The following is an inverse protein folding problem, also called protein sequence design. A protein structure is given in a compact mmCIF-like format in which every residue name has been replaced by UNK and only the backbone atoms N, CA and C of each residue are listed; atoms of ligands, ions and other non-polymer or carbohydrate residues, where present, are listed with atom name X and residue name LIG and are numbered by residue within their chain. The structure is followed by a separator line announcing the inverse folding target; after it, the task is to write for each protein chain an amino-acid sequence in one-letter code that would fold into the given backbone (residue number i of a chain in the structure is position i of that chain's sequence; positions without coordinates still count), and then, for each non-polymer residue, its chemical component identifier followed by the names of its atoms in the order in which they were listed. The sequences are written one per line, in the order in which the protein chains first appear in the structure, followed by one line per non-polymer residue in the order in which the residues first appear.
data_IF_232817968578
#
_entry.id   IF_232817968578
#
_cell.length_a   1.000
_cell.length_b   1.000
_cell.length_c   1.000
_cell.angle_alpha   90.00
_cell.angle_beta   90.00
_cell.angle_gamma   90.00
#
_symmetry.space_group_name_H-M   'P 1'
#
loop_
_entity.id
_entity.type
_entity.pdbx_description
1 polymer ?
#
# COMPACT_ATOMS: atom_id res chain seq x y z
N UNK A 1 5.65 58.50 6.28
CA UNK A 1 6.63 58.06 4.97
C UNK A 1 7.16 56.53 5.06
N UNK A 2 7.54 56.44 6.42
CA UNK A 2 8.05 54.77 6.91
C UNK A 2 7.10 53.73 6.85
N UNK A 3 5.36 54.03 7.43
CA UNK A 3 4.54 52.86 7.34
C UNK A 3 4.39 52.30 5.32
N UNK A 4 4.91 52.84 4.95
CA UNK A 4 4.14 52.54 3.53
C UNK A 4 5.08 51.65 2.48
N UNK A 5 6.85 51.96 3.16
CA UNK A 5 7.58 51.26 2.86
C UNK A 5 7.99 49.44 3.71
N UNK A 6 7.33 49.24 4.86
CA UNK A 6 7.02 48.17 5.73
C UNK A 6 6.31 47.73 4.97
N UNK A 7 4.77 47.82 5.10
CA UNK A 7 3.29 47.65 4.03
C UNK A 7 3.66 46.75 2.12
N UNK A 8 4.59 47.79 1.80
CA UNK A 8 5.22 47.32 0.49
C UNK A 8 6.05 45.99 0.69
N UNK A 9 7.15 45.99 1.45
CA UNK A 9 7.58 44.66 1.68
C UNK A 9 6.85 43.28 2.24
N UNK A 10 5.67 43.59 3.11
CA UNK A 10 5.12 42.47 3.40
C UNK A 10 4.15 42.23 2.25
N UNK A 11 3.74 42.93 1.31
CA UNK A 11 2.99 42.35 0.15
C UNK A 11 4.14 41.74 -0.81
N UNK A 12 5.47 42.34 -1.11
CA UNK A 12 5.97 41.34 -1.93
C UNK A 12 6.56 40.06 -1.25
N UNK A 13 6.55 40.24 0.27
CA UNK A 13 6.93 38.87 0.44
C UNK A 13 5.86 38.01 0.02
N UNK A 14 5.05 38.25 0.35
CA UNK A 14 3.81 37.26 0.57
C UNK A 14 2.69 36.85 -0.69
N UNK A 15 3.22 37.91 -1.87
CA UNK A 15 3.08 37.51 -3.42
C UNK A 15 4.27 36.56 -3.63
N UNK A 16 5.49 36.78 -2.94
CA UNK A 16 6.84 36.14 -3.34
C UNK A 16 6.47 34.27 -2.74
N UNK A 17 5.69 34.26 -1.58
CA UNK A 17 5.51 33.29 -1.20
C UNK A 17 4.31 32.62 -1.59
N UNK A 18 3.29 33.48 -1.89
CA UNK A 18 2.17 32.66 -2.95
C UNK A 18 2.37 32.01 -3.62
N UNK A 19 3.28 32.69 -4.72
CA UNK A 19 3.51 32.67 -5.98
C UNK A 19 4.60 30.93 -5.68
N UNK A 20 5.72 30.81 -5.03
CA UNK A 20 6.51 29.60 -4.60
C UNK A 20 5.34 28.88 -4.14
N UNK A 21 4.77 29.23 -2.76
CA UNK A 21 3.57 27.73 -3.18
C UNK A 21 3.12 27.56 -4.17
N UNK A 22 2.52 28.00 -5.07
CA UNK A 22 1.91 27.32 -6.19
C UNK A 22 2.56 26.91 -7.35
N UNK A 23 4.03 27.31 -7.42
CA UNK A 23 4.95 26.42 -8.16
C UNK A 23 5.23 25.24 -7.28
N UNK A 24 5.48 25.24 -6.13
CA UNK A 24 6.09 24.16 -5.18
C UNK A 24 5.06 23.42 -4.92
N UNK A 25 3.95 23.60 -5.47
CA UNK A 25 2.98 22.44 -4.50
C UNK A 25 2.86 22.26 -2.91
N UNK A 26 2.41 23.37 -2.31
CA UNK A 26 1.56 23.44 -1.22
C UNK A 26 2.80 22.87 0.09
N UNK A 27 3.84 23.22 -0.31
CA UNK A 27 5.02 23.04 0.98
C UNK A 27 5.07 24.49 1.62
N UNK A 28 4.65 24.36 2.82
CA UNK A 28 5.63 25.09 3.98
C UNK A 28 6.71 25.73 3.50
N UNK A 29 7.16 26.97 4.22
CA UNK A 29 8.55 28.21 3.85
C UNK A 29 9.67 26.74 4.17
N UNK A 30 9.34 26.17 5.71
CA UNK A 30 10.28 25.42 6.21
C UNK A 30 10.59 24.77 5.61
N UNK A 31 9.37 23.92 4.79
CA UNK A 31 10.13 22.61 4.24
C UNK A 31 10.40 22.68 2.44
N UNK A 32 10.89 24.16 1.97
CA UNK A 32 11.49 24.59 0.92
C UNK A 32 13.02 24.92 0.92
N UNK A 33 13.30 25.66 2.78
CA UNK A 33 14.76 25.66 2.93
C UNK A 33 15.48 24.30 3.45
N UNK A 34 14.49 23.21 3.89
CA UNK A 34 14.91 21.75 4.18
C UNK A 34 15.88 21.50 3.15
N UNK A 35 17.48 21.29 2.90
CA UNK A 35 17.81 20.56 1.59
C UNK A 35 17.54 19.08 1.88
N UNK A 36 16.85 18.98 0.10
CA UNK A 36 16.60 17.43 0.23
C UNK A 36 18.29 16.96 0.12
N UNK A 37 18.31 15.71 1.25
CA UNK A 37 19.63 15.12 1.03
C UNK A 37 19.73 14.54 0.04
N UNK A 38 20.64 14.93 -0.98
CA UNK A 38 20.68 14.07 -2.51
C UNK A 38 21.33 12.94 -2.21
N UNK A 39 21.70 12.60 -1.06
CA UNK A 39 22.56 11.43 -0.63
C UNK A 39 21.83 10.00 -0.46
N UNK A 40 20.47 10.41 -0.31
CA UNK A 40 19.70 8.83 0.35
C UNK A 40 19.21 8.33 -0.68
N UNK A 41 19.94 7.44 -1.03
CA UNK A 41 20.32 6.14 -1.87
C UNK A 41 19.67 6.28 -3.46
N UNK A 42 19.64 5.49 -4.76
CA UNK A 42 19.00 5.63 -6.08
C UNK A 42 18.15 6.82 -6.32
N UNK A 43 17.89 8.15 -6.18
CA UNK A 43 17.18 8.55 -6.81
C UNK A 43 16.54 8.27 -8.28
N UNK A 44 15.76 7.72 -8.05
CA UNK A 44 15.14 7.55 -9.46
C UNK A 44 14.57 9.09 -9.94
N UNK A 45 14.81 9.50 -11.20
CA UNK A 45 13.85 10.78 -11.49
C UNK A 45 12.90 10.08 -12.12
N UNK A 46 11.62 10.40 -11.17
CA UNK A 46 10.73 11.06 -12.00
C UNK A 46 10.11 11.78 -12.82
N UNK A 47 10.32 11.29 -14.04
CA UNK A 47 9.95 11.71 -15.46
C UNK A 47 8.56 11.78 -16.02
N UNK A 48 8.49 12.75 -17.02
CA UNK A 48 7.01 13.44 -17.69
C UNK A 48 6.98 11.81 -18.30
N UNK A 49 5.46 11.14 -18.16
CA UNK A 49 4.81 9.79 -18.51
C UNK A 49 3.61 10.24 -19.53
N UNK A 50 3.91 9.92 -21.05
CA UNK A 50 3.23 10.21 -22.12
C UNK A 50 1.83 11.05 -21.87
N UNK A 51 2.43 12.54 -21.28
CA UNK A 51 1.56 13.75 -21.74
C UNK A 51 0.75 13.52 -19.69
N UNK A 52 0.63 12.43 -19.21
CA UNK A 52 0.73 12.68 -17.58
C UNK A 52 1.29 12.50 -16.74
N UNK A 53 1.78 13.57 -15.67
CA UNK A 53 2.62 13.57 -14.65
C UNK A 53 1.77 13.04 -12.78
N UNK A 54 1.99 12.17 -13.15
CA UNK A 54 1.57 11.57 -11.59
C UNK A 54 2.24 12.01 -10.38
N UNK A 55 3.34 12.86 -10.45
CA UNK A 55 4.34 13.63 -9.25
C UNK A 55 3.43 14.37 -9.25
N UNK A 56 2.69 15.37 -9.75
CA UNK A 56 1.86 16.90 -10.28
C UNK A 56 0.49 15.81 -9.21
N UNK A 57 -0.16 14.99 -8.78
CA UNK A 57 -1.61 14.07 -8.73
C UNK A 57 -0.59 13.96 -7.34
N UNK A 58 0.82 13.81 -6.72
CA UNK A 58 0.86 13.44 -5.78
C UNK A 58 0.74 11.52 -5.28
N UNK A 59 1.25 10.95 -6.50
CA UNK A 59 1.17 9.72 -6.46
C UNK A 59 3.22 9.40 -6.49
N UNK A 60 2.62 9.26 -5.40
CA UNK A 60 4.77 9.10 -4.71
C UNK A 60 4.84 7.91 -5.43
N UNK A 61 5.72 6.98 -5.93
CA UNK A 61 5.73 5.29 -6.00
C UNK A 61 6.70 4.91 -7.03
N UNK A 62 7.08 4.05 -6.44
CA UNK A 62 8.08 2.88 -7.31
C UNK A 62 7.94 1.62 -6.34
N UNK A 63 8.62 0.62 -7.14
CA UNK A 63 8.39 -0.27 -6.35
C UNK A 63 9.61 -1.20 -6.31
N UNK A 64 10.22 -2.12 -5.33
CA UNK A 64 11.21 -2.87 -5.61
C UNK A 64 10.78 -4.07 -4.76
N UNK A 65 11.54 -4.91 -5.48
CA UNK A 65 12.00 -6.58 -5.09
C UNK A 65 13.23 -6.89 -5.53
N UNK A 66 13.34 -7.64 -4.65
CA UNK A 66 14.71 -8.65 -4.63
C UNK A 66 14.73 -9.75 -5.27
N UNK A 67 15.42 -10.03 -5.74
CA UNK A 67 15.73 -10.99 -7.08
C UNK A 67 16.56 -12.03 -6.67
N UNK A 68 16.47 -13.42 -6.04
CA UNK A 68 17.29 -14.11 -5.83
C UNK A 68 18.72 -14.38 -6.54
N UNK A 69 19.64 -14.59 -6.48
CA UNK A 69 20.97 -14.45 -7.58
C UNK A 69 21.01 -13.10 -8.26
N UNK A 70 20.07 -12.89 -9.00
CA UNK A 70 20.20 -11.23 -9.97
C UNK A 70 19.83 -10.05 -8.91
N UNK A 71 19.86 -9.85 -7.94
CA UNK A 71 19.94 -8.29 -7.12
C UNK A 71 18.09 -7.79 -7.20
N UNK A 72 18.13 -6.22 -7.65
CA UNK A 72 17.19 -6.03 -7.03
C UNK A 72 16.18 -5.41 -8.34
N UNK A 73 14.61 -5.66 -8.40
CA UNK A 73 13.86 -5.04 -9.38
C UNK A 73 13.67 -3.61 -8.88
N UNK A 74 13.83 -2.51 -9.53
CA UNK A 74 13.04 -1.13 -9.09
C UNK A 74 12.23 -0.94 -10.32
N UNK A 75 10.78 -0.47 -10.24
CA UNK A 75 10.20 -0.25 -10.97
C UNK A 75 9.70 1.25 -10.18
N UNK A 76 9.75 2.88 -11.34
CA UNK A 76 9.39 3.73 -11.23
C UNK A 76 8.37 4.30 -11.56
N UNK A 77 7.99 5.67 -11.22
CA UNK A 77 7.03 6.46 -11.19
C UNK A 77 6.78 6.96 -12.84
N UNK A 78 7.86 6.78 -13.71
CA UNK A 78 7.64 7.36 -14.95
C UNK A 78 7.39 5.85 -16.45
N UNK A 79 6.92 4.61 -15.69
CA UNK A 79 6.86 3.38 -16.49
C UNK A 79 8.04 2.56 -16.58
N UNK A 80 9.34 2.90 -16.48
CA UNK A 80 10.70 2.23 -16.14
C UNK A 80 10.80 0.87 -15.05
N UNK A 81 11.21 -0.24 -15.66
CA UNK A 81 11.88 -1.08 -14.92
C UNK A 81 13.61 -1.29 -14.99
N UNK A 82 13.90 -1.56 -13.78
CA UNK A 82 15.14 -1.92 -13.88
C UNK A 82 16.24 -3.10 -12.79
N UNK A 83 17.09 -3.87 -13.47
CA UNK A 83 17.55 -4.74 -12.72
C UNK A 83 18.46 -4.24 -12.51
N UNK A 84 18.91 -4.01 -10.82
CA UNK A 84 20.28 -3.97 -10.49
C UNK A 84 20.99 -5.18 -10.24
N UNK A 85 22.20 -5.19 -9.49
CA UNK A 85 22.79 -6.19 -9.30
C UNK A 85 23.13 -6.38 -7.86
N UNK A 86 23.27 -6.38 -6.96
CA UNK A 86 23.67 -6.80 -5.45
C UNK A 86 24.28 -5.45 -5.25
N UNK A 87 25.28 -4.90 -5.66
CA UNK A 87 26.44 -3.78 -5.75
C UNK A 87 25.87 -2.36 -5.88
N UNK A 88 24.17 -2.39 -7.08
CA UNK A 88 23.24 -1.46 -7.52
C UNK A 88 24.25 -1.24 -9.24
N UNK A 89 24.91 -2.01 -10.26
CA UNK A 89 25.19 -1.81 -11.46
C UNK A 89 23.92 -2.13 -11.65
N UNK A 90 23.39 -1.02 -12.86
CA UNK A 90 22.37 -1.70 -14.07
C UNK A 90 22.78 -2.73 -14.58
N UNK A 91 21.67 -3.75 -14.59
CA UNK A 91 21.82 -4.95 -15.51
C UNK A 91 21.34 -4.82 -17.32
N UNK A 92 19.88 -4.87 -16.94
CA UNK A 92 18.89 -4.02 -17.77
C UNK A 92 18.20 -2.83 -17.18
N UNK A 93 17.57 -1.80 -18.53
CA UNK A 93 16.55 -1.22 -18.00
C UNK A 93 15.53 -1.64 -19.03
N UNK A 94 14.21 -1.85 -18.90
CA UNK A 94 13.10 -1.06 -19.96
C UNK A 94 12.23 0.03 -19.36
N UNK A 95 11.78 0.69 -20.52
CA UNK A 95 10.69 1.46 -20.48
C UNK A 95 9.49 0.40 -20.97
N UNK A 96 8.39 0.44 -19.85
CA UNK A 96 7.55 -0.81 -20.16
C UNK A 96 6.10 0.03 -20.85
N UNK A 97 5.87 0.74 -20.27
CA UNK A 97 4.41 1.33 -20.44
C UNK A 97 4.43 3.17 -20.31
N UNK A 98 3.29 3.49 -20.19
CA UNK A 98 3.16 4.77 -20.10
C UNK A 98 2.88 5.43 -18.76
N UNK A 99 3.04 4.30 -17.68
CA UNK A 99 2.45 4.62 -16.70
C UNK A 99 3.07 4.47 -15.51
N UNK A 100 2.87 4.95 -13.91
CA UNK A 100 3.31 4.53 -12.69
C UNK A 100 3.19 2.84 -12.97
N UNK A 101 4.69 2.28 -12.35
CA UNK A 101 4.77 1.19 -11.94
C UNK A 101 4.15 1.03 -10.60
N UNK A 102 2.82 -0.06 -10.38
CA UNK A 102 2.04 0.02 -9.01
C UNK A 102 2.61 -1.01 -8.36
N UNK A 103 3.14 -2.50 -8.98
CA UNK A 103 2.93 -3.82 -8.48
C UNK A 103 4.11 -4.58 -8.61
N UNK A 104 4.78 -4.92 -8.22
CA UNK A 104 6.00 -6.27 -8.88
C UNK A 104 6.13 -7.79 -8.07
N UNK A 105 5.30 -8.38 -8.40
CA UNK A 105 5.57 -9.59 -7.91
C UNK A 105 6.53 -10.45 -8.58
N UNK A 106 7.24 -11.96 -8.43
CA UNK A 106 7.93 -12.53 -8.74
C UNK A 106 6.88 -14.45 -8.91
N UNK A 107 7.51 -14.82 -10.12
CA UNK A 107 7.28 -16.23 -9.92
C UNK A 107 7.84 -16.95 -9.39
N UNK A 108 7.32 -18.03 -8.52
CA UNK A 108 8.07 -18.94 -7.22
C UNK A 108 9.40 -19.14 -7.75
N UNK A 109 9.53 -19.45 -8.85
CA UNK A 109 11.16 -20.16 -9.43
C UNK A 109 12.17 -18.61 -9.63
N UNK A 110 11.89 -17.28 -9.40
CA UNK A 110 12.21 -16.56 -9.97
C UNK A 110 12.40 -15.60 -11.18
N UNK A 111 12.03 -16.91 -13.03
CA UNK A 111 12.40 -16.41 -13.82
C UNK A 111 11.19 -15.78 -14.20
N UNK A 112 10.34 -14.89 -13.74
CA UNK A 112 9.16 -14.10 -14.56
C UNK A 112 9.57 -12.85 -13.78
N UNK A 113 9.20 -11.69 -13.95
CA UNK A 113 8.46 -10.75 -12.83
C UNK A 113 6.79 -10.44 -13.35
N UNK A 114 6.40 -10.44 -12.82
CA UNK A 114 4.53 -9.53 -12.55
C UNK A 114 4.93 -8.20 -12.44
N UNK A 115 4.57 -7.52 -13.39
CA UNK A 115 4.22 -5.50 -13.19
C UNK A 115 2.95 -5.29 -13.78
N UNK A 116 3.06 -4.54 -12.63
CA UNK A 116 1.01 -3.88 -12.69
C UNK A 116 1.67 -2.51 -13.06
N UNK A 117 0.90 -1.82 -13.74
CA UNK A 117 0.95 -0.61 -14.03
C UNK A 117 -0.37 0.55 -13.70
N UNK A 118 -0.17 1.99 -13.45
CA UNK A 118 -1.42 2.87 -13.49
C UNK A 118 -1.04 3.72 -14.67
N UNK A 119 -1.89 3.13 -15.93
CA UNK A 119 -2.12 4.01 -16.68
C UNK A 119 -3.69 4.17 -17.82
N UNK A 120 -3.73 4.63 -18.48
CA UNK A 120 -5.12 4.58 -19.70
C UNK A 120 -5.64 3.40 -20.00
N UNK A 121 -4.19 2.32 -19.92
CA UNK A 121 -4.36 1.08 -20.40
C UNK A 121 -5.02 0.08 -19.15
N UNK A 122 -4.40 0.67 -18.11
CA UNK A 122 -3.87 -0.48 -16.95
C UNK A 122 -2.86 -1.44 -17.08
N UNK A 123 -2.33 -1.64 -17.78
CA UNK A 123 -1.54 -2.83 -18.17
C UNK A 123 -1.05 -3.95 -16.96
N UNK A 124 -1.14 -5.17 -17.01
CA UNK A 124 -0.30 -5.98 -16.27
C UNK A 124 0.40 -6.71 -16.94
N UNK A 125 1.94 -6.64 -16.97
CA UNK A 125 3.02 -7.02 -17.83
C UNK A 125 3.44 -8.72 -16.99
N UNK A 126 4.02 -9.70 -17.82
CA UNK A 126 4.64 -10.70 -17.24
C UNK A 126 6.08 -10.59 -17.77
N UNK A 127 7.10 -10.81 -17.29
CA UNK A 127 8.57 -10.49 -18.48
C UNK A 127 9.66 -11.78 -17.59
N UNK A 128 10.56 -11.82 -19.02
CA UNK A 128 11.64 -12.52 -18.59
C UNK A 128 12.33 -11.95 -16.99
N UNK A 129 13.14 -11.79 -16.20
CA UNK A 129 13.41 -11.48 -15.11
C UNK A 129 14.91 -11.35 -15.18
N UNK A 130 15.42 -12.21 -16.32
CA UNK A 130 16.96 -12.01 -16.83
C UNK A 130 17.38 -10.94 -17.94
N UNK A 131 16.24 -10.93 -18.84
CA UNK A 131 15.98 -9.81 -20.06
C UNK A 131 15.64 -8.78 -19.75
N UNK A 132 14.65 -9.01 -19.02
CA UNK A 132 13.34 -8.16 -18.99
C UNK A 132 12.54 -8.01 -20.12
N UNK A 133 12.34 -9.11 -21.27
CA UNK A 133 11.91 -9.16 -22.54
C UNK A 133 10.57 -9.45 -21.63
N UNK A 134 9.38 -8.94 -22.34
CA UNK A 134 8.09 -9.23 -22.32
C UNK A 134 7.72 -10.44 -23.22
N UNK A 135 6.79 -10.97 -21.92
CA UNK A 135 6.06 -12.22 -22.68
C UNK A 135 4.95 -12.42 -22.93
N UNK A 136 4.62 -11.16 -21.93
CA UNK A 136 2.82 -11.60 -22.44
C UNK A 136 2.17 -9.95 -21.72
N UNK A 137 1.34 -9.36 -21.92
CA UNK A 137 0.52 -8.89 -21.37
C UNK A 137 -0.57 -8.55 -21.59
N UNK A 138 -1.47 -8.18 -20.60
CA UNK A 138 -2.84 -8.14 -20.28
C UNK A 138 -3.33 -6.82 -20.24
N UNK A 139 -4.79 -6.14 -20.73
CA UNK A 139 -5.03 -4.59 -20.25
C UNK A 139 -6.50 -4.93 -19.43
N UNK A 140 -5.67 -4.17 -18.65
CA UNK A 140 -6.79 -3.79 -17.47
C UNK A 140 -8.07 -3.07 -17.41
N UNK A 141 -7.83 -2.20 -18.62
CA UNK A 141 -9.17 -1.01 -19.26
C UNK A 141 -10.26 -2.23 -19.48
N UNK A 142 -9.78 -3.13 -19.73
CA UNK A 142 -10.82 -4.75 -20.33
C UNK A 142 -11.82 -4.99 -19.21
N UNK A 143 -11.23 -4.77 -18.51
CA UNK A 143 -12.05 -5.56 -16.67
C UNK A 143 -12.64 -3.99 -16.25
N UNK A 144 -12.16 -3.44 -15.96
CA UNK A 144 -12.76 -2.03 -15.23
C UNK A 144 -12.49 -1.20 -15.89
N UNK A 145 -12.61 -0.89 -17.38
CA UNK A 145 -13.16 0.29 -17.38
C UNK A 145 -11.99 1.62 -17.02
N UNK A 146 -11.82 2.89 -18.06
CA UNK A 146 -11.43 4.04 -17.48
C UNK A 146 -12.02 5.62 -17.72
N UNK A 147 -11.89 6.38 -17.18
CA UNK A 147 -12.20 7.55 -17.71
C UNK A 147 -11.52 8.45 -17.97
N UNK A 148 -11.63 9.83 -18.50
CA UNK A 148 -10.45 11.10 -18.76
C UNK A 148 -9.54 11.18 -17.92
N UNK A 149 -10.17 11.03 -16.58
CA UNK A 149 -9.51 11.60 -15.63
C UNK A 149 -8.30 11.00 -15.24
N UNK A 150 -6.69 11.44 -15.32
CA UNK A 150 -5.53 10.71 -14.45
C UNK A 150 -5.70 9.42 -13.00
N UNK A 151 -6.98 10.14 -12.19
CA UNK A 151 -7.24 9.74 -11.10
C UNK A 151 -7.68 8.23 -11.50
N UNK A 152 -9.00 8.17 -12.05
CA UNK A 152 -9.42 7.19 -12.87
C UNK A 152 -8.74 6.41 -13.97
N UNK A 153 -7.42 6.47 -14.14
CA UNK A 153 -6.55 5.33 -14.56
C UNK A 153 -6.69 4.35 -14.01
N UNK A 154 -7.20 3.20 -14.90
CA UNK A 154 -7.59 1.73 -14.35
C UNK A 154 -5.48 1.52 -14.15
N UNK A 155 -5.63 0.45 -13.08
CA UNK A 155 -4.19 0.06 -12.14
C UNK A 155 -4.50 -1.33 -11.99
N UNK A 156 -2.87 -2.46 -12.03
CA UNK A 156 -2.96 -3.26 -11.41
C UNK A 156 -2.22 -2.50 -9.37
N UNK A 157 -3.26 -2.92 -8.75
CA UNK A 157 -2.83 -2.42 -7.69
C UNK A 157 -1.93 -3.61 -6.64
N UNK A 158 -2.14 -4.80 -7.04
CA UNK A 158 -1.66 -5.89 -6.58
C UNK A 158 -1.34 -7.09 -7.06
N UNK A 159 -0.02 -8.08 -7.18
CA UNK A 159 -0.17 -9.36 -7.69
C UNK A 159 0.06 -10.09 -6.54
N UNK A 160 -0.04 -11.37 -6.49
CA UNK A 160 0.54 -12.38 -5.86
C UNK A 160 0.41 -13.75 -6.69
N UNK A 161 1.06 -14.92 -6.32
CA UNK A 161 1.61 -15.83 -7.00
C UNK A 161 1.41 -17.51 -5.94
N UNK A 162 0.71 -18.35 -6.63
CA UNK A 162 0.60 -19.84 -6.10
C UNK A 162 2.35 -20.42 -6.10
N UNK A 163 2.13 -21.35 -5.72
CA UNK A 163 3.35 -22.27 -5.85
C UNK A 163 3.71 -23.13 -7.38
N UNK A 164 2.31 -23.02 -7.94
CA UNK A 164 2.27 -23.36 -9.78
C UNK A 164 2.87 -22.31 -10.55
N UNK A 165 2.98 -21.20 -10.04
CA UNK A 165 3.24 -19.81 -10.57
C UNK A 165 1.69 -19.39 -11.42
N UNK A 166 0.25 -19.29 -10.98
CA UNK A 166 -0.59 -18.76 -11.45
C UNK A 166 -0.66 -17.34 -10.44
N UNK A 167 -1.00 -16.51 -11.41
CA UNK A 167 -1.23 -15.24 -11.15
C UNK A 167 -2.36 -14.72 -10.34
N UNK A 168 -2.38 -13.88 -9.50
CA UNK A 168 -3.61 -13.46 -9.35
C UNK A 168 -3.55 -12.04 -8.92
N UNK A 169 -3.95 -11.16 -9.47
CA UNK A 169 -4.19 -9.84 -10.32
C UNK A 169 -5.44 -9.00 -9.51
N UNK A 170 -5.10 -8.03 -8.81
CA UNK A 170 -6.22 -7.12 -8.28
C UNK A 170 -5.94 -5.82 -9.35
N UNK A 171 -7.00 -5.29 -9.59
CA UNK A 171 -7.28 -4.28 -10.62
C UNK A 171 -8.41 -3.49 -9.91
N UNK A 172 -7.84 -2.35 -10.54
CA UNK A 172 -8.61 -1.17 -9.24
C UNK A 172 -8.54 0.43 -10.06
N UNK A 173 -9.83 1.27 -10.18
CA UNK A 173 -9.72 2.22 -10.44
C UNK A 173 -10.47 3.34 -9.77
N UNK A 174 -10.26 4.58 -9.65
CA UNK A 174 -11.42 5.39 -8.69
C UNK A 174 -12.01 5.79 -9.98
N UNK A 175 -13.43 5.94 -9.52
CA UNK A 175 -14.78 6.55 -10.33
C UNK A 175 -15.31 7.74 -9.54
N UNK A 176 -15.87 9.11 -10.43
CA UNK A 176 -16.69 9.75 -9.63
C UNK A 176 -18.26 9.20 -10.44
N UNK A 177 -19.27 8.96 -9.05
CA UNK A 177 -20.03 8.58 -9.26
C UNK A 177 -21.29 10.06 -10.22
N UNK A 178 -22.25 9.89 -10.44
CA UNK A 178 -23.34 10.96 -10.99
C UNK A 178 -23.59 12.20 -9.96
N UNK A 179 -23.01 11.63 -8.53
CA UNK A 179 -23.58 12.23 -7.26
C UNK A 179 -21.69 13.52 -7.63
N UNK A 180 -20.55 13.48 -8.13
CA UNK A 180 -20.05 13.87 -8.25
C UNK A 180 -18.83 13.41 -6.71
N UNK A 181 -19.27 12.61 -6.04
CA UNK A 181 -18.79 12.02 -5.02
C UNK A 181 -17.49 10.60 -5.45
N UNK A 182 -16.49 10.54 -4.89
CA UNK A 182 -15.89 9.59 -5.03
C UNK A 182 -15.95 8.24 -4.95
N UNK A 183 -16.04 7.49 -6.03
CA UNK A 183 -16.43 5.91 -6.11
C UNK A 183 -15.17 4.90 -6.01
N UNK A 184 -15.12 3.64 -6.29
CA UNK A 184 -13.77 2.82 -6.71
C UNK A 184 -14.60 1.51 -6.90
N UNK A 185 -13.82 1.29 -8.18
CA UNK A 185 -14.18 0.10 -8.84
C UNK A 185 -12.54 -0.71 -8.54
N UNK A 186 -13.39 -1.92 -8.30
CA UNK A 186 -12.39 -3.03 -8.31
C UNK A 186 -12.60 -4.82 -8.63
N UNK A 187 -11.59 -5.33 -9.57
CA UNK A 187 -11.86 -6.93 -9.65
C UNK A 187 -10.45 -7.72 -9.36
N UNK A 188 -10.86 -9.11 -9.03
CA UNK A 188 -9.96 -9.74 -9.21
C UNK A 188 -9.90 -10.82 -10.62
N UNK A 189 -8.64 -10.53 -10.88
CA UNK A 189 -8.36 -11.98 -12.01
C UNK A 189 -7.71 -12.60 -11.78
N UNK A 190 -7.31 -14.01 -12.28
CA UNK A 190 -6.47 -15.00 -11.86
C UNK A 190 -6.29 -15.16 -13.74
N UNK A 191 -4.67 -15.70 -13.25
CA UNK A 191 -4.23 -16.22 -15.04
C UNK A 191 -3.41 -17.85 -14.74
N UNK A 192 -3.01 -18.35 -15.76
CA UNK A 192 -2.20 -19.16 -15.85
C UNK A 192 -1.31 -18.52 -16.07
N UNK A 193 0.70 -19.10 -15.74
CA UNK A 193 1.76 -18.54 -16.02
C UNK A 193 1.45 -18.12 -17.65
N UNK A 194 1.04 -18.35 -18.00
CA UNK A 194 1.30 -18.34 -19.77
C UNK A 194 0.19 -17.03 -19.96
N UNK A 195 -0.68 -16.61 -19.20
CA UNK A 195 -1.40 -15.47 -19.33
C UNK A 195 -2.66 -15.53 -19.72
N UNK A 196 -3.16 -16.84 -20.13
CA UNK A 196 -4.57 -16.85 -20.53
C UNK A 196 -5.39 -17.00 -18.84
N UNK A 197 -6.62 -15.93 -18.92
CA UNK A 197 -7.64 -15.85 -18.15
C UNK A 197 -8.21 -17.25 -17.30
N UNK A 198 -8.11 -17.52 -16.08
CA UNK A 198 -8.74 -18.94 -15.44
C UNK A 198 -9.79 -18.68 -15.01
N UNK A 199 -10.28 -17.01 -14.21
CA UNK A 199 -10.93 -16.64 -13.69
C UNK A 199 -11.12 -15.31 -12.83
N UNK A 200 -12.67 -14.57 -13.17
CA UNK A 200 -12.35 -13.28 -12.43
C UNK A 200 -14.01 -12.79 -11.47
N UNK A 201 -13.58 -12.20 -10.68
CA UNK A 201 -14.63 -11.93 -9.57
C UNK A 201 -14.52 -10.68 -9.50
N UNK A 202 -15.72 -9.71 -9.12
CA UNK A 202 -17.02 -10.77 -9.75
C UNK A 202 -17.14 -11.30 -11.12
N UNK A 203 -17.50 -12.13 -11.60
CA UNK A 203 -17.83 -12.70 -13.13
C UNK A 203 -18.40 -11.21 -14.06
N UNK A 204 -19.61 -10.74 -13.83
CA UNK A 204 -20.19 -10.19 -14.76
C UNK A 204 -19.83 -8.67 -14.97
N UNK A 205 -19.48 -7.92 -13.57
CA UNK A 205 -19.18 -6.74 -13.51
C UNK A 205 -18.24 -6.53 -12.29
N UNK A 206 -17.75 -4.93 -12.52
CA UNK A 206 -16.82 -4.65 -11.83
C UNK A 206 -17.50 -4.24 -10.04
N UNK A 207 -16.65 -4.92 -8.61
CA UNK A 207 -17.16 -4.43 -7.84
C UNK A 207 -17.12 -3.14 -7.36
N UNK A 208 -18.27 -2.46 -6.87
CA UNK A 208 -18.23 -1.29 -5.84
C UNK A 208 -17.49 -1.57 -4.67
N UNK A 209 -16.29 -1.00 -4.86
CA UNK A 209 -15.43 -1.07 -3.83
C UNK A 209 -13.86 -0.95 -4.03
N UNK A 210 -13.27 -0.46 -2.72
CA UNK A 210 -11.80 0.03 -2.93
C UNK A 210 -11.26 -1.56 -2.20
N UNK A 211 -10.37 -1.81 -3.20
CA UNK A 211 -9.71 -3.50 -2.81
C UNK A 211 -8.42 -3.04 -3.42
N UNK A 212 -7.35 -3.36 -2.43
CA UNK A 212 -5.99 -2.69 -2.60
C UNK A 212 -4.82 -3.80 -2.57
N UNK A 213 -5.38 -4.76 -2.28
CA UNK A 213 -4.61 -5.65 -1.45
C UNK A 213 -5.55 -7.35 -1.85
N UNK A 214 -4.88 -8.37 -2.37
CA UNK A 214 -5.30 -9.74 -2.48
C UNK A 214 -4.18 -10.33 -2.47
N UNK A 215 -4.41 -11.74 -1.37
CA UNK A 215 -3.28 -12.79 -1.39
C UNK A 215 -3.60 -14.24 -1.54
N UNK A 216 -3.37 -15.13 -2.22
CA UNK A 216 -3.31 -16.37 -2.49
C UNK A 216 -2.59 -17.45 -1.48
N UNK A 217 -3.30 -18.19 -0.99
CA UNK A 217 -2.71 -18.91 -0.10
C UNK A 217 -1.52 -19.62 -0.90
N UNK A 218 -0.69 -20.03 -0.48
CA UNK A 218 0.69 -20.54 -0.63
C UNK A 218 0.07 -22.05 -1.48
N UNK A 219 -0.53 -22.66 -1.26
CA UNK A 219 -0.92 -23.77 -2.35
C UNK A 219 -2.04 -23.50 -3.43
N UNK A 220 -2.08 -22.32 -3.32
CA UNK A 220 -3.30 -22.23 -4.33
C UNK A 220 -4.64 -22.09 -4.11
N UNK A 221 -4.89 -22.86 -3.01
CA UNK A 221 -6.39 -23.51 -2.60
C UNK A 221 -7.23 -21.77 -2.55
N UNK A 222 -7.08 -20.87 -1.73
CA UNK A 222 -8.01 -19.89 -1.20
C UNK A 222 -7.28 -18.45 -1.74
N UNK A 223 -8.26 -17.59 -2.14
CA UNK A 223 -7.53 -16.16 -2.47
C UNK A 223 -8.23 -15.17 -1.80
N UNK A 224 -7.59 -14.65 -0.51
CA UNK A 224 -8.32 -13.58 0.36
C UNK A 224 -7.94 -12.08 -0.13
N UNK A 225 -9.25 -11.15 0.40
CA UNK A 225 -9.06 -9.31 -0.26
C UNK A 225 -10.12 -8.73 0.62
N UNK A 226 -9.30 -8.28 1.13
CA UNK A 226 -9.89 -6.97 1.98
C UNK A 226 -10.46 -5.44 1.05
N UNK A 227 -11.43 -5.41 1.27
CA UNK A 227 -12.65 -4.09 0.87
C UNK A 227 -12.63 -2.85 1.64
N UNK A 228 -12.59 -1.69 1.33
CA UNK A 228 -12.77 -0.42 2.35
C UNK A 228 -14.14 -0.20 2.30
N UNK A 229 -14.92 -0.41 3.65
CA UNK A 229 -16.09 0.05 3.38
C UNK A 229 -16.22 1.62 3.78
N UNK A 230 -16.77 2.29 2.99
CA UNK A 230 -16.73 3.67 3.07
C UNK A 230 -18.18 4.34 3.44
N UNK A 231 -18.94 4.95 4.39
CA UNK A 231 -19.93 4.91 4.74
C UNK A 231 -21.13 4.10 4.87
N UNK A 232 -21.79 3.48 6.11
CA UNK A 232 -22.95 2.78 5.68
C UNK A 232 -23.83 3.01 5.42
N UNK A 233 -24.18 4.79 5.64
CA UNK A 233 -25.57 4.72 4.88
C UNK A 233 -25.41 4.85 3.24
N UNK A 234 -24.45 4.40 2.64
CA UNK A 234 -24.50 4.52 1.10
C UNK A 234 -24.37 3.07 0.70
N UNK A 235 -23.54 2.00 1.84
CA UNK A 235 -22.73 0.85 1.45
C UNK A 235 -24.73 -0.10 1.77
N UNK A 236 -25.50 0.13 2.15
CA UNK A 236 -26.72 -0.75 2.65
C UNK A 236 -27.40 -1.57 1.54
N UNK A 237 -26.86 -1.01 -0.10
CA UNK A 237 -27.54 -1.51 -1.35
C UNK A 237 -26.26 -2.23 -2.31
N UNK A 238 -24.96 -2.00 -1.23
CA UNK A 238 -23.47 -2.99 -2.41
C UNK A 238 -24.13 -4.22 -2.54
N UNK A 239 -24.10 -4.66 -3.47
CA UNK A 239 -24.02 -6.33 -3.80
C UNK A 239 -22.44 -6.90 -2.40
N UNK A 240 -21.29 -5.91 -2.83
CA UNK A 240 -20.30 -6.39 -1.77
C UNK A 240 -19.96 -5.41 -1.16
N UNK A 241 -20.66 -6.10 0.07
CA UNK A 241 -20.87 -4.80 1.27
C UNK A 241 -19.55 -5.34 2.51
N UNK A 242 -19.10 -7.04 2.48
CA UNK A 242 -18.26 -7.31 3.59
C UNK A 242 -16.94 -6.64 3.27
N UNK A 243 -16.43 -6.69 4.24
CA UNK A 243 -14.67 -6.60 4.66
C UNK A 243 -13.80 -7.25 4.15
N UNK A 244 -13.87 -9.02 4.49
CA UNK A 244 -13.24 -9.80 3.74
C UNK A 244 -13.91 -10.58 2.89
N UNK A 245 -13.46 -11.03 1.64
CA UNK A 245 -13.40 -12.15 0.41
C UNK A 245 -12.18 -13.33 0.58
N UNK A 246 -12.96 -14.72 0.98
CA UNK A 246 -12.02 -15.91 0.49
C UNK A 246 -13.02 -16.25 -0.67
N UNK A 247 -11.84 -16.48 -1.82
CA UNK A 247 -12.18 -17.09 -3.16
C UNK A 247 -12.02 -18.65 -2.97
N UNK A 248 -12.10 -18.80 -4.18
CA UNK A 248 -11.69 -20.75 -4.20
C UNK A 248 -10.35 -20.15 -5.43
N UNK A 249 -9.08 -20.57 -4.63
CA UNK A 249 -8.48 -20.22 -5.80
C UNK A 249 -8.04 -20.77 -6.76
N UNK A 250 -9.14 -22.01 -7.13
CA UNK A 250 -9.02 -22.79 -9.13
C UNK A 250 -9.91 -21.75 -9.57
N UNK A 251 -11.32 -21.59 -9.05
CA UNK A 251 -12.18 -21.29 -9.98
C UNK A 251 -12.61 -19.74 -9.67
N UNK A 252 -12.28 -19.10 -8.76
CA UNK A 252 -12.40 -17.81 -8.32
C UNK A 252 -14.27 -17.74 -7.24
N UNK A 253 -14.47 -19.14 -7.19
CA UNK A 253 -15.90 -18.85 -6.61
C UNK A 253 -15.87 -18.16 -5.04
N UNK A 254 -17.01 -18.08 -4.55
CA UNK A 254 -16.99 -17.10 -3.29
C UNK A 254 -17.11 -17.94 -2.19
N UNK A 255 -16.02 -18.69 -1.47
CA UNK A 255 -16.35 -19.55 0.11
C UNK A 255 -16.80 -18.82 1.17
N UNK A 256 -16.34 -17.59 1.38
CA UNK A 256 -16.42 -17.40 2.71
C UNK A 256 -16.68 -15.67 2.45
N UNK A 257 -17.43 -15.03 3.10
CA UNK A 257 -17.09 -13.38 3.49
C UNK A 257 -17.64 -12.93 4.80
N UNK A 258 -16.78 -12.13 5.56
CA UNK A 258 -16.73 -11.52 6.64
C UNK A 258 -17.22 -10.19 7.23
N UNK A 259 -18.00 -10.06 8.04
CA UNK A 259 -18.30 -8.52 8.32
C UNK A 259 -17.85 -8.28 9.23
N UNK A 260 -16.49 -6.87 9.51
CA UNK A 260 -16.33 -6.71 10.55
C UNK A 260 -17.12 -5.31 11.32
N UNK A 261 -17.50 -5.20 12.38
CA UNK A 261 -18.11 -4.14 12.94
C UNK A 261 -17.58 -2.70 12.49
N UNK A 262 -18.02 -1.64 12.42
CA UNK A 262 -16.75 -0.57 12.72
C UNK A 262 -17.30 -0.17 14.06
N UNK A 263 -15.87 0.43 14.35
CA UNK A 263 -15.66 0.79 16.22
C UNK A 263 -16.41 2.04 16.10
N UNK A 264 -16.78 2.08 17.63
CA UNK A 264 -17.21 3.93 17.49
C UNK A 264 -16.05 4.61 17.39
N UNK A 265 -16.65 5.69 16.88
CA UNK A 265 -15.62 7.03 16.50
C UNK A 265 -15.28 7.00 14.90
N UNK A 266 -15.69 6.15 13.91
CA UNK A 266 -15.13 5.58 13.01
C UNK A 266 -16.17 5.71 12.11
N UNK A 267 -16.07 6.43 10.54
CA UNK A 267 -17.14 6.03 9.56
C UNK A 267 -17.23 4.52 8.70
N UNK A 268 -16.03 3.84 9.22
CA UNK A 268 -15.58 2.89 7.88
C UNK A 268 -14.55 1.61 8.93
N UNK A 269 -14.49 0.80 8.19
CA UNK A 269 -13.32 0.23 8.42
C UNK A 269 -12.75 -0.21 7.15
N UNK A 270 -11.73 0.08 7.20
CA UNK A 270 -10.38 -0.19 5.40
C UNK A 270 -9.03 -1.36 6.36
N UNK A 271 -8.52 -2.02 5.28
CA UNK A 271 -7.88 -2.91 5.42
C UNK A 271 -6.16 -1.94 4.71
N UNK A 272 -5.37 -1.70 4.35
CA UNK A 272 -4.41 -1.13 3.92
C UNK A 272 -3.48 -2.25 2.96
N UNK A 273 -2.99 -2.84 3.57
CA UNK A 273 -2.17 -4.04 3.14
C UNK A 273 -2.40 -5.65 3.92
N UNK A 274 -3.57 -6.53 3.46
CA UNK A 274 -4.51 -7.39 4.09
C UNK A 274 -5.59 -7.69 3.30
N UNK A 275 -6.35 -8.64 3.94
CA UNK A 275 -5.62 -9.59 4.71
C UNK A 275 -4.54 -11.01 4.31
N UNK A 276 -3.50 -11.42 4.82
CA UNK A 276 -2.59 -12.34 4.59
C UNK A 276 -2.77 -13.59 5.40
N UNK A 277 -2.24 -14.49 4.20
CA UNK A 277 -2.54 -15.61 4.86
C UNK A 277 -0.87 -16.77 5.44
N UNK A 278 -0.96 -17.14 6.74
CA UNK A 278 -0.35 -17.76 7.43
C UNK A 278 0.72 -19.20 6.04
N UNK A 279 2.10 -19.39 6.12
CA UNK A 279 2.91 -19.90 5.29
C UNK A 279 1.91 -21.41 4.94
N UNK A 280 1.38 -21.84 6.07
CA UNK A 280 0.40 -23.09 5.59
C UNK A 280 -0.89 -23.21 5.20
N UNK A 281 -1.42 -21.86 5.14
CA UNK A 281 -2.94 -21.51 4.68
C UNK A 281 -3.94 -22.01 5.72
N UNK A 282 -3.51 -22.23 6.75
CA UNK A 282 -4.25 -22.16 7.64
C UNK A 282 -5.26 -21.18 8.80
N UNK A 283 -4.14 -19.99 8.76
CA UNK A 283 -4.69 -19.16 9.16
C UNK A 283 -4.99 -17.59 8.25
N UNK A 284 -5.56 -16.84 8.46
CA UNK A 284 -5.63 -15.23 7.89
C UNK A 284 -5.62 -14.33 8.70
N UNK A 285 -4.73 -13.14 8.41
CA UNK A 285 -4.73 -12.10 9.34
C UNK A 285 -4.79 -10.72 9.02
N UNK A 286 -5.33 -9.63 9.60
CA UNK A 286 -5.41 -8.41 8.92
C UNK A 286 -5.08 -7.42 9.94
N UNK A 287 -4.93 -6.44 9.79
CA UNK A 287 -5.28 -4.93 11.04
C UNK A 287 -5.84 -4.30 10.10
N UNK A 288 -6.94 -3.53 11.06
CA UNK A 288 -7.78 -2.12 10.46
C UNK A 288 -7.47 -0.96 10.40
N UNK A 289 -8.17 -0.03 9.80
CA UNK A 289 -7.76 1.56 9.98
C UNK A 289 -8.03 1.78 11.41
N UNK A 290 -9.01 1.17 12.11
CA UNK A 290 -9.08 1.66 13.42
C UNK A 290 -8.20 0.82 14.63
N UNK A 291 -7.24 0.67 14.15
CA UNK A 291 -6.30 -0.44 14.91
C UNK A 291 -6.42 -1.43 15.78
N UNK A 292 -7.43 -2.48 15.46
CA UNK A 292 -7.66 -3.99 15.66
C UNK A 292 -6.98 -4.82 15.13
N UNK A 293 -6.43 -5.51 15.56
CA UNK A 293 -5.57 -6.66 14.82
C UNK A 293 -6.72 -7.96 14.82
N UNK A 294 -6.85 -8.97 13.75
CA UNK A 294 -7.66 -9.86 13.77
C UNK A 294 -6.77 -11.41 13.51
N UNK A 295 -7.06 -12.57 13.85
CA UNK A 295 -6.75 -13.56 13.36
C UNK A 295 -8.34 -14.32 13.28
N UNK A 296 -7.59 -14.80 11.90
CA UNK A 296 -8.93 -15.93 11.19
C UNK A 296 -8.89 -17.41 11.16
N UNK A 297 -9.53 -18.32 11.11
CA UNK A 297 -9.53 -19.98 10.60
C UNK A 297 -9.24 -19.77 9.13
N UNK A 298 -9.16 -20.72 8.15
CA UNK A 298 -8.91 -20.58 7.24
C UNK A 298 -10.86 -20.41 6.73
N UNK A 299 -11.43 -20.82 7.14
CA UNK A 299 -12.81 -20.97 7.08
C UNK A 299 -13.38 -18.97 7.18
N UNK A 300 -12.46 -18.26 8.01
CA UNK A 300 -12.70 -16.78 8.02
C UNK A 300 -13.88 -16.59 9.65
N UNK A 301 -13.66 -17.68 10.36
CA UNK A 301 -13.87 -17.50 11.41
C UNK A 301 -13.09 -16.87 12.43
N UNK A 302 -13.39 -15.81 13.39
CA UNK A 302 -12.60 -14.63 13.88
C UNK A 302 -12.27 -15.49 15.39
N UNK A 303 -10.77 -15.92 15.52
CA UNK A 303 -10.25 -16.67 16.72
C UNK A 303 -9.93 -15.86 17.35
N UNK A 304 -9.29 -14.92 17.00
CA UNK A 304 -9.58 -13.68 18.15
C UNK A 304 -9.43 -12.03 17.32
N UNK A 305 -9.89 -11.17 18.23
CA UNK A 305 -9.82 -9.83 18.29
C UNK A 305 -8.59 -9.17 18.93
N UNK A 306 -7.96 -7.94 18.48
CA UNK A 306 -7.25 -7.24 19.80
C UNK A 306 -7.13 -5.98 19.10
N UNK A 307 -7.27 -5.01 20.28
CA UNK A 307 -7.00 -3.10 19.83
C UNK A 307 -6.08 -2.90 20.33
N UNK A 308 -5.28 -2.52 19.35
CA UNK A 308 -3.28 -1.96 19.34
C UNK A 308 -3.31 -0.96 20.09
N UNK A 309 -4.29 0.21 19.73
CA UNK A 309 -4.99 1.26 20.25
C UNK A 309 -5.99 1.67 20.51
N UNK A 310 -6.22 2.27 22.07
CA UNK A 310 -7.54 2.69 22.50
C UNK A 310 -7.72 4.46 21.64
N UNK A 311 -8.82 4.56 21.11
CA UNK A 311 -8.68 5.61 20.05
C UNK A 311 -8.50 7.19 21.27
N UNK A 312 -8.48 8.26 21.22
CA UNK A 312 -8.02 9.34 22.15
C UNK A 312 -8.56 10.27 21.33
N UNK A 313 -9.76 11.15 22.35
CA UNK A 313 -9.89 12.40 21.99
C UNK A 313 -8.76 13.78 22.81
N UNK A 314 -8.72 14.71 21.71
CA UNK A 314 -8.46 15.80 22.05
C UNK A 314 -9.14 16.83 21.31
N UNK A 315 -9.80 17.67 22.56
CA UNK A 315 -10.40 19.02 21.46
C UNK A 315 -11.32 18.88 20.79
N UNK A 316 -12.31 17.83 20.77
CA UNK A 316 -12.99 17.03 19.76
C UNK A 316 -12.77 16.29 18.57
N UNK A 317 -11.22 16.55 18.16
CA UNK A 317 -10.25 15.37 17.15
C UNK A 317 -9.99 14.07 17.82
N UNK A 318 -10.45 12.63 17.30
CA UNK A 318 -10.20 11.45 17.61
C UNK A 318 -8.98 11.01 17.26
N UNK A 319 -7.90 10.55 17.95
CA UNK A 319 -6.71 10.06 17.23
C UNK A 319 -6.51 8.52 17.41
N UNK A 320 -6.14 8.47 16.37
CA UNK A 320 -6.40 6.64 15.94
C UNK A 320 -4.52 6.48 15.82
N UNK A 321 -3.98 4.78 15.75
CA UNK A 321 -3.05 4.61 15.44
C UNK A 321 -3.94 3.03 14.33
N UNK A 322 -3.69 3.64 13.21
CA UNK A 322 -4.37 2.63 12.10
C UNK A 322 -3.49 1.74 11.90
N UNK A 323 -3.66 0.11 11.75
CA UNK A 323 -3.44 -0.27 10.80
C UNK A 323 -2.39 -0.28 9.60
N UNK A 324 -1.63 -0.71 9.10
CA UNK A 324 -1.05 -0.80 7.90
C UNK A 324 -0.74 -2.27 7.11
N UNK A 325 -0.46 -2.88 8.17
CA UNK A 325 0.54 -4.08 7.04
C UNK A 325 0.02 -5.27 8.43
N UNK A 326 0.06 -6.80 8.09
CA UNK A 326 0.17 -7.82 9.52
C UNK A 326 1.29 -8.81 8.69
N UNK A 327 2.31 -9.72 8.74
CA UNK A 327 2.68 -10.26 8.69
C UNK A 327 3.10 -11.58 9.60
N UNK A 328 2.94 -12.39 9.14
CA UNK A 328 3.05 -14.08 10.06
C UNK A 328 4.61 -14.16 10.16
N UNK A 329 4.89 -14.59 11.02
CA UNK A 329 6.43 -15.52 11.47
C UNK A 329 5.80 -17.08 11.73
N UNK A 330 7.48 -17.41 12.17
CA UNK A 330 6.84 -19.21 12.68
C UNK A 330 6.09 -19.25 14.41
N UNK A 331 6.73 -17.70 15.28
CA UNK A 331 6.13 -18.33 16.34
C UNK A 331 4.58 -17.12 16.69
N UNK A 332 3.91 -16.24 15.23
CA UNK A 332 2.72 -15.94 15.78
C UNK A 332 2.59 -14.34 14.29
N UNK A 333 1.57 -13.60 14.64
CA UNK A 333 1.95 -12.40 13.69
C UNK A 333 2.71 -11.25 14.47
N UNK A 334 2.73 -10.26 13.11
CA UNK A 334 3.62 -8.98 13.39
C UNK A 334 2.01 -7.83 12.95
N UNK A 335 2.13 -6.62 13.52
CA UNK A 335 1.05 -6.10 13.22
C UNK A 335 2.01 -4.52 13.09
N UNK A 336 2.22 -3.80 12.29
CA UNK A 336 2.55 -2.54 12.20
C UNK A 336 1.41 -1.36 12.46
N UNK A 337 1.55 -0.09 12.92
CA UNK A 337 0.90 0.98 12.49
C UNK A 337 1.26 2.37 12.61
N UNK A 338 0.22 2.98 12.01
CA UNK A 338 0.65 4.29 11.55
C UNK A 338 -0.02 5.56 12.32
N UNK A 339 0.24 6.42 12.34
CA UNK A 339 -0.48 8.09 12.67
C UNK A 339 -1.89 8.24 12.21
N UNK A 340 -3.23 8.61 12.76
CA UNK A 340 -3.84 9.02 11.83
C UNK A 340 -4.71 10.00 12.99
N UNK A 341 -5.99 10.85 12.19
CA UNK A 341 -6.84 11.23 12.79
C UNK A 341 -8.49 11.58 12.10
N UNK A 342 -9.41 12.28 13.49
CA UNK A 342 -10.44 11.63 12.59
C UNK A 342 -11.23 12.81 11.58
N UNK A 343 -9.88 14.02 11.49
CA UNK A 343 -10.19 15.26 10.58
C UNK A 343 -10.23 14.27 8.97
N UNK A 344 -10.61 15.00 7.80
CA UNK A 344 -10.89 14.72 6.64
C UNK A 344 -9.66 14.90 5.21
N UNK A 345 -8.65 15.61 6.46
CA UNK A 345 -7.45 16.38 5.44
C UNK A 345 -6.66 15.94 6.40
N UNK A 346 -6.20 14.00 5.62
CA UNK A 346 -5.32 13.30 5.92
C UNK A 346 -3.75 13.85 5.66
N UNK A 347 -3.67 15.51 4.54
CA UNK A 347 -2.15 15.52 4.21
C UNK A 347 -2.05 16.79 5.53
N UNK A 348 -3.14 16.90 6.23
CA UNK A 348 -2.63 18.22 6.85
C UNK A 348 -1.66 17.59 8.20
N UNK A 349 -0.31 17.69 8.84
CA UNK A 349 0.22 17.40 10.30
C UNK A 349 -0.52 16.57 11.32
N UNK A 350 -0.66 16.24 11.58
CA UNK A 350 -1.10 15.26 13.08
C UNK A 350 -1.01 16.18 14.47
N UNK A 351 -1.85 17.35 14.62
CA UNK A 351 -1.50 17.79 16.17
C UNK A 351 -0.66 17.11 17.17
N UNK A 352 -1.05 15.94 17.23
CA UNK A 352 -0.33 14.90 18.31
C UNK A 352 -0.15 13.29 17.73
N UNK A 353 0.77 12.68 18.14
CA UNK A 353 1.20 11.44 17.35
C UNK A 353 0.26 10.24 18.32
N UNK A 354 -0.12 9.27 18.19
CA UNK A 354 -0.99 8.51 19.15
C UNK A 354 0.20 7.22 19.65
N UNK A 355 0.22 7.24 21.05
CA UNK A 355 0.94 6.43 21.67
C UNK A 355 1.43 4.65 21.17
N UNK A 356 0.76 4.39 20.27
CA UNK A 356 0.74 3.23 19.44
C UNK A 356 1.03 2.92 17.82
N UNK A 357 0.96 4.71 17.71
CA UNK A 357 1.38 4.96 16.24
C UNK A 357 2.94 4.97 15.94
N UNK A 358 3.03 4.37 14.82
CA UNK A 358 4.87 3.74 14.14
C UNK A 358 5.19 2.61 15.12
N UNK A 359 4.62 2.00 15.21
CA UNK A 359 4.89 1.20 16.32
C UNK A 359 4.90 -0.71 15.49
N UNK A 360 5.59 -1.13 15.73
CA UNK A 360 5.39 -2.86 15.40
C UNK A 360 4.86 -3.82 16.43
N UNK A 361 3.55 -4.53 16.68
CA UNK A 361 2.82 -5.54 17.82
C UNK A 361 3.67 -6.85 17.31
N UNK A 362 3.82 -7.40 18.51
CA UNK A 362 3.99 -9.19 18.21
C UNK A 362 3.02 -9.88 18.72
N UNK A 363 2.06 -10.76 18.59
CA UNK A 363 1.42 -11.25 19.20
C UNK A 363 1.75 -12.97 18.45
N UNK A 364 1.15 -13.87 19.73
CA UNK A 364 1.55 -15.10 19.01
C UNK A 364 0.17 -15.82 18.50
N UNK A 365 -0.08 -16.98 18.17
CA UNK A 365 -0.93 -17.41 17.58
C UNK A 365 -2.20 -17.43 18.61
N UNK A 366 -2.18 -17.97 19.99
CA UNK A 366 -3.11 -17.64 20.92
C UNK A 366 -4.27 -16.32 20.59
N UNK A 367 -2.95 -15.13 20.63
CA UNK A 367 -3.56 -13.43 20.78
C UNK A 367 -3.09 -13.28 21.63
N UNK A 368 -1.98 -14.07 22.46
CA UNK A 368 -1.01 -13.38 23.39
C UNK A 368 -0.04 -12.18 23.03
N UNK A 369 -0.28 -11.27 23.39
CA UNK A 369 0.66 -9.88 23.01
C UNK A 369 2.13 -10.50 24.09
N UNK A 370 2.97 -10.64 23.27
CA UNK A 370 4.75 -10.71 23.11
C UNK A 370 5.64 -9.24 23.82
N UNK A 371 5.53 -8.55 22.81
CA UNK A 371 6.43 -7.20 22.65
C UNK A 371 6.06 -6.33 21.79
N UNK A 372 6.03 -4.53 21.94
CA UNK A 372 6.15 -3.87 21.00
C UNK A 372 7.11 -3.52 21.09
N UNK A 373 7.72 -2.92 19.42
CA UNK A 373 8.80 -1.84 18.88
C UNK A 373 8.44 -0.90 18.72
N UNK A 374 8.47 0.35 19.32
CA UNK A 374 8.34 1.50 18.67
C UNK A 374 9.20 2.02 17.78
N UNK A 375 9.10 2.81 16.57
CA UNK A 375 10.17 3.65 15.84
C UNK A 375 9.88 5.06 15.64
N UNK A 376 10.68 5.70 15.45
CA UNK A 376 11.16 7.38 15.14
C UNK A 376 9.88 7.80 14.12
N UNK A 377 9.80 6.86 13.20
CA UNK A 377 8.94 7.76 12.13
C UNK A 377 7.52 6.00 11.40
N UNK A 378 7.12 6.67 10.92
CA UNK A 378 6.11 5.52 9.70
C UNK A 378 6.99 4.39 9.18
N UNK A 379 6.53 3.08 9.76
CA UNK A 379 6.51 1.85 9.18
C UNK A 379 6.58 1.51 7.65
N UNK A 380 7.33 1.75 6.64
CA UNK A 380 6.73 1.90 5.39
C UNK A 380 7.07 0.58 4.93
N UNK A 381 7.64 -0.33 5.18
CA UNK A 381 8.01 -1.12 4.59
C UNK A 381 7.87 -2.53 5.74
N UNK A 382 7.83 -3.95 6.04
CA UNK A 382 7.74 -5.01 6.88
C UNK A 382 8.87 -6.38 6.65
N UNK A 383 9.25 -6.72 6.94
CA UNK A 383 10.11 -8.32 6.46
C UNK A 383 10.26 -9.17 7.23
N UNK A 384 10.45 -10.62 7.46
CA UNK A 384 10.61 -11.01 8.49
C UNK A 384 11.00 -12.41 8.13
N UNK A 385 12.47 -12.42 8.71
CA UNK A 385 13.50 -13.45 8.27
C UNK A 385 14.67 -14.02 9.19
N UNK A 386 14.59 -15.83 10.09
CA UNK A 386 15.70 -15.97 10.23
C UNK A 386 15.55 -15.29 12.06
N UNK A 387 14.47 -14.95 12.64
CA UNK A 387 14.41 -14.64 13.84
C UNK A 387 14.58 -12.89 14.29
N UNK A 388 14.37 -12.47 13.08
CA UNK A 388 14.46 -10.84 12.93
C UNK A 388 13.51 -9.93 12.16
N UNK A 389 12.96 -8.78 12.43
CA UNK A 389 11.87 -8.50 11.80
C UNK A 389 12.67 -7.46 11.43
N UNK A 390 13.33 -6.70 9.61
CA UNK A 390 13.14 -5.81 8.97
C UNK A 390 12.32 -4.55 9.12
N UNK A 391 12.84 -3.18 8.67
CA UNK A 391 11.53 -2.21 8.76
C UNK A 391 12.63 -1.43 8.47
N UNK A 392 11.86 -0.94 7.22
CA UNK A 392 11.79 0.35 6.94
C UNK A 392 11.23 1.51 7.32
N UNK A 393 11.80 2.42 7.37
CA UNK A 393 11.48 3.40 8.78
C UNK A 393 11.09 5.07 7.54
N UNK A 394 9.97 5.93 7.20
CA UNK A 394 9.92 6.87 6.82
C UNK A 394 9.44 7.99 7.26
N UNK A 395 9.27 9.05 6.22
CA UNK A 395 9.22 10.01 6.83
C UNK A 395 7.61 10.30 6.64
N UNK A 396 6.73 10.86 7.79
CA UNK A 396 4.80 10.86 8.00
C UNK A 396 4.94 12.28 7.91
N UNK A 397 4.14 13.20 6.97
CA UNK A 397 4.01 14.76 6.98
C UNK A 397 3.18 14.77 8.02
N UNK A 398 2.47 13.49 8.72
CA UNK A 398 1.50 13.46 9.88
C UNK A 398 2.34 13.39 11.07
N UNK A 399 3.74 12.80 11.31
CA UNK A 399 4.30 12.70 12.42
C UNK A 399 5.36 13.38 12.84
N UNK A 400 5.24 14.53 11.98
CA UNK A 400 6.77 15.91 12.60
C UNK A 400 7.85 15.58 12.53
N UNK A 401 8.33 14.69 12.83
CA UNK A 401 9.30 13.85 12.95
C UNK A 401 9.91 13.65 11.23
N UNK A 402 10.91 14.44 10.82
CA UNK A 402 11.81 14.47 9.70
C UNK A 402 12.87 13.40 9.44
N UNK A 403 12.92 13.44 11.01
CA UNK A 403 14.68 12.79 11.22
C UNK A 403 14.59 11.19 11.57
N UNK A 404 13.23 10.70 11.03
CA UNK A 404 13.44 9.30 11.51
C UNK A 404 12.93 8.66 10.38
N UNK A 405 14.02 8.42 9.44
CA UNK A 405 14.45 7.87 8.65
C UNK A 405 15.39 6.83 8.37
N UNK A 406 15.47 5.38 7.07
CA UNK A 406 16.53 4.68 7.61
C UNK A 406 16.06 3.36 7.56
N UNK A 407 16.48 2.42 7.84
CA UNK A 407 15.87 0.78 8.03
C UNK A 407 16.38 0.30 9.66
N UNK A 408 15.69 -0.38 10.19
CA UNK A 408 15.75 -0.98 11.54
C UNK A 408 15.76 -2.49 11.53
N UNK A 409 16.19 -3.60 12.74
CA UNK A 409 15.99 -4.49 12.99
C UNK A 409 16.03 -4.73 14.46
N UNK A 410 14.63 -5.86 14.69
CA UNK A 410 14.02 -6.16 16.11
C UNK A 410 14.51 -7.80 15.53
N UNK A 411 14.67 -7.98 16.96
CA UNK A 411 14.65 -9.32 17.55
C UNK A 411 13.44 -9.55 17.59
N UNK A 412 12.86 -10.98 17.24
CA UNK A 412 11.41 -11.42 17.15
C UNK A 412 11.56 -11.95 18.46
N UNK A 413 12.34 -12.46 19.33
CA UNK A 413 12.12 -13.14 20.40
C UNK A 413 11.28 -12.43 21.87
N UNK A 414 11.66 -11.17 21.58
CA UNK A 414 12.22 -10.23 22.80
C UNK A 414 11.52 -8.83 22.27
N UNK A 415 11.22 -8.14 21.04
CA UNK A 415 11.41 -7.19 20.78
C UNK A 415 12.49 -5.81 20.70
N UNK A 416 13.83 -6.63 21.39
CA UNK A 416 15.03 -5.48 20.91
C UNK A 416 15.04 -5.34 19.83
N UNK A 417 15.53 -4.17 19.72
CA UNK A 417 16.20 -3.25 18.62
C UNK A 417 17.94 -3.66 18.52
N UNK A 418 18.05 -4.89 17.34
CA UNK A 418 19.39 -5.31 16.95
C UNK A 418 20.12 -4.00 16.18
N UNK A 419 19.84 -3.21 15.12
CA UNK A 419 20.63 -1.92 14.77
C UNK A 419 19.73 -1.06 14.19
N UNK A 420 20.22 0.23 13.78
CA UNK A 420 19.69 1.00 12.91
C UNK A 420 20.69 1.88 12.06
N UNK A 421 20.26 1.99 10.77
CA UNK A 421 20.31 2.90 10.40
C UNK A 421 20.00 3.96 10.08
N UNK A 422 20.26 5.24 9.70
CA UNK A 422 20.05 6.40 9.85
C UNK A 422 20.26 7.11 8.38
N UNK A 423 19.75 7.91 7.72
CA UNK A 423 20.02 8.24 6.51
C UNK A 423 19.69 9.83 6.53
#
# INVERSE_FOLDING_TARGET
MKQWKTTGLFFLLFATWLTLFWVTGSRTPWQMFTPRNQDDGIVVPLGEMAGRNYDRMGFEGGEIRYVPSNGWLVGTANGELRLLSKEGGEKWSHSIGSGLIRSLSLSPDGKRVYVGEKSPDGYLYAMNTSSGDILWKFKGFDVIGGEPDIRADPQTIHISTDREGNIYAVFYRFTITDSGQRGYLSRVVSFTPSGEERWRFPKDHAMDGWVNWGEISQDGSSFAFGTANYDKSKIENLEYNKNIYVLDGRDGTLLHSTVIDTAPHFGSVTMRNGPVWSEGGNYLSTITSDGRAFLFDKEGHILWQRTLAEPKEMNGTWFFAAGRDALFVPEGVLFDTINTFSRDNWQMPSPVIHPSSNSLFFFDLSGTFRWKYSTGGEIEALDAAKGVAALAVGRNVRNHDYKAHGAEAVNLADGSRICRFHT
#
